data_IF_210836332211
#
_entry.id   IF_210836332211
#
_cell.length_a   1.000
_cell.length_b   1.000
_cell.length_c   1.000
_cell.angle_alpha   90.00
_cell.angle_beta   90.00
_cell.angle_gamma   90.00
#
_symmetry.space_group_name_H-M   'P 1'
#
loop_
_entity.id
_entity.type
_entity.pdbx_description
1 polymer ?
#
# COMPACT_ATOMS: atom_id res chain seq x y z
N UNK A 1 9.61 -13.20 6.93
CA UNK A 1 9.54 -13.18 8.90
C UNK A 1 10.78 -12.70 9.48
N UNK A 2 10.89 -12.18 10.98
CA UNK A 2 11.83 -11.71 11.61
C UNK A 2 11.38 -11.99 12.78
N UNK A 3 12.28 -12.82 13.36
CA UNK A 3 11.89 -13.09 14.95
C UNK A 3 13.15 -13.17 15.49
N UNK A 4 13.27 -13.36 17.22
CA UNK A 4 14.09 -13.32 17.67
C UNK A 4 13.83 -12.35 18.92
N UNK A 5 14.68 -12.37 20.23
CA UNK A 5 14.46 -11.52 21.20
C UNK A 5 14.35 -10.24 20.98
N UNK A 6 15.51 -9.57 19.80
CA UNK A 6 15.54 -8.79 19.53
C UNK A 6 14.42 -8.05 18.19
N UNK A 7 13.75 -9.09 17.85
CA UNK A 7 12.86 -8.67 17.01
C UNK A 7 11.81 -7.07 17.04
N UNK A 8 10.99 -6.57 18.19
CA UNK A 8 10.78 -5.62 18.11
C UNK A 8 11.96 -4.44 17.88
N UNK A 9 12.96 -4.42 18.61
CA UNK A 9 13.98 -3.14 18.32
C UNK A 9 14.65 -3.21 17.15
N UNK A 10 14.85 -4.61 16.71
CA UNK A 10 15.36 -4.12 14.69
C UNK A 10 13.68 -3.17 14.53
N UNK A 11 12.56 -3.95 14.26
CA UNK A 11 11.71 -3.73 13.63
C UNK A 11 11.20 -2.13 13.73
N UNK A 12 11.94 -1.53 15.01
CA UNK A 12 11.60 -0.05 15.63
C UNK A 12 12.39 0.68 14.68
N UNK A 13 13.74 -0.17 14.75
CA UNK A 13 14.98 0.93 14.08
C UNK A 13 14.54 1.27 12.92
N UNK A 14 14.33 -0.37 11.53
CA UNK A 14 14.07 -0.07 10.38
C UNK A 14 12.99 0.34 9.49
N UNK A 15 12.02 0.54 10.31
CA UNK A 15 10.86 1.28 9.98
C UNK A 15 9.87 2.72 10.40
N UNK A 16 9.69 3.31 9.95
CA UNK A 16 9.09 4.45 10.59
C UNK A 16 8.33 4.84 11.06
N UNK A 17 7.28 3.59 11.07
CA UNK A 17 6.10 3.33 12.12
C UNK A 17 6.23 2.83 13.07
N UNK A 18 5.48 3.13 14.36
CA UNK A 18 5.57 2.19 15.65
C UNK A 18 5.26 0.82 15.15
N UNK A 19 5.70 -0.25 15.30
CA UNK A 19 5.75 -1.18 15.48
C UNK A 19 5.68 -2.62 16.80
N UNK A 20 6.17 -1.40 17.96
CA UNK A 20 5.19 -1.77 19.03
C UNK A 20 3.79 -1.55 19.08
N UNK A 21 3.00 -2.81 18.60
CA UNK A 21 1.55 -3.25 18.53
C UNK A 21 0.87 -4.12 19.18
N UNK A 22 -0.04 -4.00 19.54
CA UNK A 22 -0.38 -5.48 20.14
C UNK A 22 -0.45 -7.05 18.83
N UNK A 23 0.02 -7.98 19.39
CA UNK A 23 -0.02 -9.09 18.81
C UNK A 23 -1.01 -9.08 17.31
N UNK A 24 -1.18 -9.72 16.35
CA UNK A 24 -1.75 -9.60 15.52
C UNK A 24 -2.25 -8.40 14.74
N UNK A 25 -1.94 -7.24 15.04
CA UNK A 25 -1.73 -5.90 14.47
C UNK A 25 -0.90 -6.01 13.18
N UNK A 26 -1.38 -5.56 11.96
CA UNK A 26 -1.02 -5.34 10.57
C UNK A 26 -0.41 -3.97 10.75
N UNK A 27 0.89 -3.12 10.32
CA UNK A 27 1.04 -2.32 10.08
C UNK A 27 1.70 -1.50 9.20
N UNK A 28 1.22 -0.64 8.23
CA UNK A 28 1.77 -0.19 7.02
C UNK A 28 2.79 0.57 7.21
N UNK A 29 3.91 0.68 6.83
CA UNK A 29 5.06 1.46 7.29
C UNK A 29 6.23 1.30 5.95
N UNK A 30 7.10 2.36 5.92
CA UNK A 30 8.35 2.74 5.17
C UNK A 30 9.09 2.34 5.96
N UNK A 31 10.23 1.99 4.94
CA UNK A 31 11.52 1.91 5.22
C UNK A 31 12.25 3.23 4.56
N UNK A 32 13.22 3.86 5.40
CA UNK A 32 13.25 4.95 5.19
C UNK A 32 15.71 5.64 4.21
N UNK A 33 15.66 5.63 3.72
CA UNK A 33 17.66 5.82 3.33
C UNK A 33 17.43 7.20 4.33
N UNK A 34 18.76 7.56 4.26
CA UNK A 34 19.45 8.63 5.06
C UNK A 34 19.44 10.10 4.91
N UNK A 35 18.30 10.32 3.07
CA UNK A 35 17.66 10.82 2.68
C UNK A 35 16.55 11.71 3.16
N UNK A 36 15.89 10.64 3.70
CA UNK A 36 14.29 10.30 3.92
C UNK A 36 13.23 9.95 2.90
N UNK A 37 14.10 9.60 1.69
CA UNK A 37 13.24 8.96 0.68
C UNK A 37 12.88 7.34 0.94
N UNK A 38 12.29 6.85 0.71
CA UNK A 38 11.59 5.66 0.31
C UNK A 38 13.15 4.63 -0.31
N UNK A 39 13.36 3.55 0.77
CA UNK A 39 13.96 2.19 0.01
C UNK A 39 12.72 1.17 0.11
N UNK A 40 11.54 1.30 0.77
CA UNK A 40 10.81 0.12 0.88
C UNK A 40 9.63 0.46 1.27
N UNK A 41 8.13 0.12 0.86
CA UNK A 41 7.00 0.17 2.07
C UNK A 41 6.26 -1.20 1.44
N UNK A 42 5.72 -1.82 2.87
CA UNK A 42 5.27 -2.89 3.25
C UNK A 42 4.03 -2.52 4.78
N UNK A 43 3.85 -3.92 4.41
CA UNK A 43 2.66 -4.20 5.35
C UNK A 43 3.47 -5.16 6.50
N UNK A 44 3.70 -5.02 7.88
CA UNK A 44 4.28 -5.97 9.32
C UNK A 44 3.10 -6.13 9.73
N UNK A 45 2.87 -7.63 10.22
CA UNK A 45 2.10 -7.96 11.51
C UNK A 45 2.88 -8.32 12.34
N UNK A 46 2.83 -8.07 13.58
CA UNK A 46 3.11 -8.51 14.76
C UNK A 46 2.21 -9.90 15.25
N UNK A 47 3.30 -11.05 14.54
CA UNK A 47 2.43 -12.30 14.80
C UNK A 47 2.67 -12.56 16.86
N UNK A 48 4.18 -12.36 17.47
CA UNK A 48 4.35 -12.71 18.80
C UNK A 48 5.12 -11.32 19.35
N UNK A 49 5.37 -11.87 20.58
CA UNK A 49 6.37 -9.99 21.19
C UNK A 49 7.83 -10.61 20.48
N UNK A 50 7.53 -11.44 20.17
CA UNK A 50 9.43 -11.48 19.16
C UNK A 50 9.16 -11.78 17.54
N UNK A 51 8.04 -12.23 17.28
CA UNK A 51 7.94 -12.44 15.48
C UNK A 51 7.15 -11.34 14.46
N UNK A 52 8.04 -11.23 13.76
CA UNK A 52 6.52 -10.04 12.60
C UNK A 52 6.43 -10.93 11.19
N UNK A 53 5.80 -10.77 10.34
CA UNK A 53 5.52 -11.17 9.29
C UNK A 53 5.78 -10.06 8.47
N UNK A 54 6.04 -10.21 7.17
CA UNK A 54 6.29 -8.55 6.21
C UNK A 54 5.71 -9.03 5.25
N UNK A 55 5.19 -8.36 4.49
CA UNK A 55 4.53 -8.70 3.27
C UNK A 55 4.90 -7.40 2.53
N UNK A 56 5.92 -7.61 1.51
CA UNK A 56 6.41 -6.66 1.04
C UNK A 56 6.32 -6.94 -0.80
N UNK A 57 6.67 -6.27 -1.69
CA UNK A 57 6.55 -6.19 -3.39
C UNK A 57 7.21 -6.87 -3.55
N UNK A 58 6.54 -7.56 -4.57
CA UNK A 58 7.60 -9.31 -5.40
C UNK A 58 8.85 -8.81 -5.59
N UNK A 59 8.62 -7.23 -6.49
CA UNK A 59 10.44 -6.73 -6.95
C UNK A 59 11.21 -6.67 -5.69
N UNK A 60 10.96 -6.36 -4.06
CA UNK A 60 11.54 -5.54 -3.26
C UNK A 60 11.88 -6.87 -2.43
N UNK A 61 11.36 -8.21 -2.31
CA UNK A 61 11.79 -9.31 -1.30
C UNK A 61 13.33 -9.25 -1.24
N UNK A 62 14.18 -9.21 -1.91
CA UNK A 62 15.77 -9.30 -2.08
C UNK A 62 16.36 -8.55 -1.51
N UNK A 63 16.10 -6.93 -1.99
CA UNK A 63 16.12 -5.79 -1.30
C UNK A 63 15.85 -5.31 0.18
N UNK A 64 14.79 -5.66 0.37
CA UNK A 64 14.04 -4.97 1.96
C UNK A 64 14.68 -6.35 2.66
N UNK A 65 15.46 -7.65 2.25
CA UNK A 65 15.22 -8.42 3.27
C UNK A 65 17.12 -8.31 3.63
N UNK A 66 17.75 -7.56 2.21
CA UNK A 66 19.65 -7.18 2.38
C UNK A 66 19.53 -6.02 3.00
N UNK A 67 18.45 -4.81 3.35
CA UNK A 67 18.35 -3.79 3.61
C UNK A 67 18.13 -3.70 5.41
N UNK A 68 17.37 -4.50 5.51
CA UNK A 68 16.71 -5.18 7.12
C UNK A 68 18.42 -5.95 7.82
N UNK A 69 18.69 -6.40 7.08
CA UNK A 69 20.06 -7.41 7.54
C UNK A 69 20.93 -6.17 7.79
N UNK A 70 21.25 -5.15 6.62
CA UNK A 70 22.48 -4.15 6.97
C UNK A 70 22.11 -3.17 8.55
N UNK A 71 20.79 -2.90 8.52
CA UNK A 71 20.25 -2.09 9.68
C UNK A 71 20.26 -2.74 11.01
N UNK A 72 20.23 -4.03 11.09
CA UNK A 72 20.49 -4.58 12.07
C UNK A 72 21.11 -3.37 13.15
N UNK A 73 21.37 -3.06 14.11
CA UNK A 73 21.88 -2.48 15.06
C UNK A 73 23.29 -3.44 16.05
N UNK A 74 24.20 -2.98 16.24
CA UNK A 74 25.05 -3.77 16.61
C UNK A 74 24.90 -4.03 18.59
N UNK A 75 25.16 -5.38 18.37
CA UNK A 75 25.05 -6.11 19.81
C UNK A 75 23.36 -6.80 19.59
N UNK A 76 22.60 -6.65 18.70
CA UNK A 76 21.25 -7.10 18.65
C UNK A 76 21.36 -8.36 17.94
N UNK A 77 20.65 -9.43 17.25
CA UNK A 77 20.28 -10.33 16.90
C UNK A 77 19.00 -10.78 16.94
N UNK A 78 18.66 -11.21 15.26
CA UNK A 78 17.59 -11.61 14.70
C UNK A 78 17.59 -12.89 13.83
N UNK A 79 16.97 -13.48 13.35
CA UNK A 79 16.84 -14.54 12.62
C UNK A 79 15.86 -13.55 11.39
N UNK A 80 16.38 -13.91 10.00
CA UNK A 80 15.54 -13.10 9.19
C UNK A 80 15.29 -14.48 8.03
N UNK A 81 14.08 -14.37 7.65
CA UNK A 81 13.61 -16.09 6.97
C UNK A 81 12.74 -15.42 5.28
N UNK A 82 13.04 -15.15 4.72
CA UNK A 82 12.47 -15.46 3.34
C UNK A 82 11.59 -16.66 3.37
N UNK A 83 9.86 -16.59 3.38
CA UNK A 83 9.32 -17.71 3.22
C UNK A 83 8.37 -17.10 1.94
N UNK A 84 9.29 -16.42 1.71
CA UNK A 84 8.16 -16.05 -0.13
C UNK A 84 7.06 -17.43 -0.90
N UNK A 85 8.43 -18.36 -1.08
CA UNK A 85 8.22 -19.69 -1.76
C UNK A 85 7.16 -20.83 -0.92
N UNK A 86 7.40 -20.14 -0.17
CA UNK A 86 6.45 -21.08 1.36
C UNK A 86 5.14 -21.26 1.17
N UNK A 87 4.55 -19.53 0.58
CA UNK A 87 3.72 -18.97 1.30
C UNK A 87 2.37 -18.50 -0.10
N UNK A 88 1.44 -18.99 -0.41
CA UNK A 88 0.32 -18.47 -1.37
C UNK A 88 -0.42 -17.64 -0.54
N UNK A 89 -0.83 -16.63 -1.48
CA UNK A 89 -1.82 -15.69 -0.99
C UNK A 89 -2.89 -15.42 -2.06
N UNK A 90 -4.27 -15.38 -1.29
CA UNK A 90 -5.43 -15.28 -2.16
C UNK A 90 -5.99 -14.01 -1.53
N UNK A 91 -6.41 -12.92 -2.18
CA UNK A 91 -7.14 -12.35 -2.09
C UNK A 91 -8.59 -12.06 -2.03
N UNK A 92 -9.67 -11.84 -1.26
CA UNK A 92 -10.97 -12.02 -1.51
C UNK A 92 -11.58 -10.61 -0.82
N UNK A 93 -12.07 -9.80 -2.07
CA UNK A 93 -12.52 -8.54 -2.07
C UNK A 93 -13.58 -8.30 -2.53
N UNK A 94 -14.26 -7.13 -1.59
CA UNK A 94 -15.57 -6.45 -2.06
C UNK A 94 -16.79 -6.57 -1.43
N UNK A 95 -17.64 -5.63 -1.36
CA UNK A 95 -18.56 -5.21 -0.94
C UNK A 95 -19.31 -6.65 0.22
N UNK A 96 -19.12 -7.76 -0.48
CA UNK A 96 -19.86 -9.14 -0.39
C UNK A 96 -19.18 -10.06 0.48
N UNK A 97 -17.96 -9.68 -0.04
CA UNK A 97 -16.23 -10.68 0.86
C UNK A 97 -16.63 -11.16 2.28
N UNK A 98 -17.65 -10.77 2.88
CA UNK A 98 -18.10 -11.45 4.65
C UNK A 98 -18.83 -12.47 4.48
N UNK A 99 -19.65 -11.82 3.57
CA UNK A 99 -21.15 -13.51 2.95
C UNK A 99 -20.71 -14.37 2.03
N UNK A 100 -19.31 -13.82 1.59
CA UNK A 100 -18.43 -15.35 0.65
C UNK A 100 -17.77 -16.00 1.82
N UNK A 101 -17.27 -15.41 2.86
CA UNK A 101 -15.91 -16.26 3.36
C UNK A 101 -16.74 -16.62 4.67
N UNK A 102 -17.82 -16.24 5.53
CA UNK A 102 -17.89 -16.59 6.52
C UNK A 102 -18.60 -17.90 6.86
N UNK A 103 -19.63 -18.34 5.77
CA UNK A 103 -20.06 -20.10 5.88
C UNK A 103 -18.78 -21.00 5.83
N UNK A 104 -17.56 -20.32 5.07
CA UNK A 104 -16.14 -21.29 4.86
C UNK A 104 -15.26 -21.54 6.12
N UNK A 105 -16.00 -20.65 7.33
CA UNK A 105 -15.02 -20.77 8.86
C UNK A 105 -15.65 -20.94 9.85
N UNK A 106 -15.58 -21.18 10.90
CA UNK A 106 -16.34 -20.79 11.93
C UNK A 106 -15.97 -19.22 12.69
N UNK A 107 -14.66 -18.80 12.55
CA UNK A 107 -14.24 -17.76 13.17
C UNK A 107 -14.94 -16.77 12.54
N UNK A 108 -15.77 -16.20 13.70
CA UNK A 108 -16.09 -14.74 13.74
C UNK A 108 -15.63 -13.74 12.81
N UNK A 109 -15.92 -13.36 11.36
CA UNK A 109 -15.63 -12.58 10.91
C UNK A 109 -15.99 -11.02 10.66
N UNK A 110 -16.91 -10.96 11.70
CA UNK A 110 -17.41 -9.49 12.52
C UNK A 110 -16.27 -8.45 12.52
N UNK A 111 -16.78 -7.02 12.18
CA UNK A 111 -15.56 -5.99 12.69
C UNK A 111 -15.51 -5.92 14.01
N UNK A 112 -15.94 -6.62 14.80
CA UNK A 112 -16.01 -6.54 16.51
C UNK A 112 -14.87 -8.06 16.50
N UNK A 113 -15.10 -9.04 16.04
CA UNK A 113 -13.85 -10.17 16.52
C UNK A 113 -13.03 -9.94 15.60
N UNK A 114 -13.35 -9.00 14.15
CA UNK A 114 -12.01 -9.43 13.26
C UNK A 114 -11.85 -8.03 12.22
N UNK A 115 -11.55 -6.88 13.70
CA UNK A 115 -11.17 -5.87 12.85
C UNK A 115 -10.45 -5.74 11.89
N UNK A 116 -10.38 -4.43 11.35
CA UNK A 116 -9.80 -3.65 9.92
C UNK A 116 -7.92 -3.32 10.46
N UNK A 117 -7.11 -4.08 9.90
CA UNK A 117 -6.19 -3.90 10.15
C UNK A 117 -4.99 -5.04 11.02
N UNK A 118 -5.61 -6.28 11.05
CA UNK A 118 -5.83 -7.40 12.03
C UNK A 118 -5.47 -8.50 11.01
N UNK A 119 -5.03 -9.20 11.54
CA UNK A 119 -4.35 -10.75 11.43
C UNK A 119 -4.86 -11.85 12.32
N UNK A 120 -5.42 -12.68 11.70
CA UNK A 120 -5.52 -14.08 13.01
C UNK A 120 -5.62 -15.20 11.76
N UNK A 121 -5.22 -16.52 12.37
CA UNK A 121 -4.97 -17.77 12.47
C UNK A 121 -6.74 -18.17 11.85
N UNK A 122 -7.38 -18.86 11.06
CA UNK A 122 -8.33 -19.07 10.98
C UNK A 122 -8.30 -20.76 10.06
N UNK A 123 -9.36 -21.47 9.87
CA UNK A 123 -9.44 -22.57 8.93
C UNK A 123 -10.47 -22.20 8.01
N UNK A 124 -10.18 -22.49 6.76
CA UNK A 124 -11.34 -22.16 5.82
C UNK A 124 -11.14 -24.12 5.15
N UNK A 125 -12.51 -24.62 5.47
CA UNK A 125 -12.57 -26.14 4.84
C UNK A 125 -11.50 -26.45 5.85
N UNK A 126 -10.40 -27.76 4.87
CA UNK A 126 -9.35 -28.43 5.58
C UNK A 126 -8.14 -27.75 6.03
N UNK A 127 -8.29 -26.11 5.22
CA UNK A 127 -6.93 -25.18 5.38
C UNK A 127 -6.99 -24.80 6.27
N UNK A 128 -5.46 -24.47 6.95
CA UNK A 128 -5.14 -23.87 8.35
C UNK A 128 -4.21 -22.58 7.36
N UNK A 129 -4.96 -21.39 7.87
CA UNK A 129 -4.38 -20.37 7.07
C UNK A 129 -4.43 -19.08 7.96
N UNK A 130 -3.31 -18.16 7.75
CA UNK A 130 -3.27 -16.57 8.16
C UNK A 130 -4.65 -15.81 7.34
N UNK A 131 -5.28 -15.50 7.68
CA UNK A 131 -6.25 -14.41 7.12
C UNK A 131 -5.33 -12.73 7.68
N UNK A 132 -5.67 -11.61 7.05
CA UNK A 132 -5.21 -10.59 7.59
C UNK A 132 -6.37 -9.44 6.81
N UNK A 133 -6.82 -8.61 7.55
CA UNK A 133 -8.11 -8.06 7.11
C UNK A 133 -7.39 -7.11 6.53
N UNK A 134 -6.80 -6.65 5.28
CA UNK A 134 -6.41 -5.17 4.37
C UNK A 134 -7.14 -5.42 3.34
N UNK A 135 -6.70 -4.47 2.62
CA UNK A 135 -7.68 -4.21 0.64
C UNK A 135 -6.59 -3.51 0.38
N UNK A 136 -5.73 -3.77 -0.58
CA UNK A 136 -5.18 -3.14 -1.75
C UNK A 136 -5.98 -2.04 -2.43
N UNK A 137 -7.60 -2.52 -2.72
CA UNK A 137 -8.75 -1.75 -3.47
C UNK A 137 -9.57 -1.21 -2.64
N UNK A 138 -9.08 -0.86 -1.57
CA UNK A 138 -10.04 -0.32 -0.69
C UNK A 138 -11.30 -0.90 -0.53
N UNK A 139 -11.56 -2.15 -0.68
CA UNK A 139 -13.01 -2.69 -0.47
C UNK A 139 -12.69 -3.43 1.26
N UNK A 140 -13.89 -3.98 1.17
CA UNK A 140 -14.04 -5.11 2.44
C UNK A 140 -13.33 -6.04 1.97
N UNK A 141 -12.43 -6.67 2.65
CA UNK A 141 -11.87 -8.36 2.29
C UNK A 141 -10.57 -8.56 3.38
N UNK A 142 -10.15 -10.17 2.63
CA UNK A 142 -8.88 -10.60 3.43
C UNK A 142 -8.07 -10.65 2.74
N UNK A 143 -6.87 -11.13 2.62
CA UNK A 143 -5.33 -11.42 2.19
C UNK A 143 -5.07 -12.77 2.73
N UNK A 144 -5.41 -13.74 2.47
CA UNK A 144 -5.54 -15.26 2.79
C UNK A 144 -4.29 -15.96 2.75
N UNK A 145 -3.11 -15.79 3.21
CA UNK A 145 -1.72 -16.18 3.34
C UNK A 145 -2.04 -17.82 4.07
N UNK A 146 -1.71 -18.79 3.18
CA UNK A 146 -1.57 -19.98 2.83
C UNK A 146 -0.50 -21.14 2.96
N UNK A 147 -0.25 -22.15 3.75
CA UNK A 147 1.20 -22.72 3.02
C UNK A 147 0.83 -23.12 1.60
N UNK A 148 2.33 -23.51 0.79
CA UNK A 148 1.77 -23.58 -0.49
C UNK A 148 0.92 -24.88 -1.15
N UNK A 149 1.83 -25.92 -0.03
CA UNK A 149 0.93 -26.78 -0.34
C UNK A 149 -0.72 -27.35 -0.35
N UNK A 150 -1.11 -26.27 0.33
CA UNK A 150 -2.75 -25.86 0.56
C UNK A 150 -2.95 -25.36 -0.07
N UNK A 151 -2.50 -24.52 -1.36
CA UNK A 151 -2.90 -23.38 -1.73
C UNK A 151 -4.04 -24.21 -2.71
N UNK A 152 -4.00 -24.60 -3.51
CA UNK A 152 -5.11 -25.74 -4.94
C UNK A 152 -6.35 -25.95 -3.44
N UNK A 153 -5.94 -26.56 -2.61
CA UNK A 153 -7.35 -26.93 -2.15
C UNK A 153 -8.22 -25.62 -1.29
N UNK A 154 -7.49 -24.54 -0.99
CA UNK A 154 -7.81 -23.53 -0.66
C UNK A 154 -8.77 -22.88 -1.56
N UNK A 155 -7.94 -22.62 -3.38
CA UNK A 155 -8.87 -22.33 -4.21
C UNK A 155 -9.82 -22.79 -4.73
N UNK A 156 -9.92 -24.35 -4.34
CA UNK A 156 -11.02 -25.32 -5.10
C UNK A 156 -12.40 -25.24 -3.88
N UNK A 157 -11.63 -25.15 -2.08
CA UNK A 157 -12.84 -24.53 -1.34
C UNK A 157 -13.48 -23.51 -2.04
N UNK A 158 -12.75 -22.22 -2.17
CA UNK A 158 -13.37 -21.03 -2.70
C UNK A 158 -14.18 -21.05 -3.79
N UNK A 159 -13.07 -21.82 -5.12
CA UNK A 159 -14.81 -21.89 -6.11
C UNK A 159 -15.70 -22.58 -5.99
N UNK A 160 -15.72 -23.35 -5.44
CA UNK A 160 -17.10 -24.49 -4.89
C UNK A 160 -18.07 -23.84 -4.98
N UNK A 161 -17.67 -22.72 -3.47
CA UNK A 161 -18.29 -21.40 -2.88
C UNK A 161 -18.95 -21.18 -3.71
N UNK A 162 -18.18 -20.08 -4.47
CA UNK A 162 -18.78 -19.40 -6.05
C UNK A 162 -19.44 -20.02 -7.09
N UNK A 163 -20.07 -21.48 -6.75
CA UNK A 163 -21.12 -21.58 -7.03
C UNK A 163 -22.22 -21.34 -6.87
N UNK A 164 -22.83 -21.09 -5.44
CA UNK A 164 -23.90 -20.30 -4.52
C UNK A 164 -23.74 -18.87 -4.37
N UNK A 165 -22.70 -18.25 -3.84
CA UNK A 165 -22.42 -17.18 -3.82
C UNK A 165 -21.08 -16.54 -5.03
N UNK A 166 -21.93 -16.15 -6.22
CA UNK A 166 -20.58 -16.01 -7.14
C UNK A 166 -19.93 -15.06 -6.84
N UNK A 167 -18.53 -15.28 -7.55
CA UNK A 167 -17.24 -14.38 -7.52
C UNK A 167 -16.54 -14.14 -8.49
N UNK A 168 -15.99 -12.90 -8.75
CA UNK A 168 -15.31 -13.02 -10.47
C UNK A 168 -13.91 -12.79 -9.87
N UNK A 169 -13.36 -13.85 -11.11
CA UNK A 169 -11.65 -13.50 -11.25
C UNK A 169 -11.14 -12.83 -11.61
N UNK A 170 -10.02 -11.44 -10.60
CA UNK A 170 -10.07 -10.41 -11.00
C UNK A 170 -8.45 -10.35 -11.10
N UNK A 171 -7.63 -9.73 -12.24
CA UNK A 171 -6.40 -9.30 -12.88
C UNK A 171 -5.87 -8.66 -11.88
N UNK A 172 -4.47 -8.56 -12.82
CA UNK A 172 -3.75 -7.38 -11.50
C UNK A 172 -4.33 -5.41 -12.57
N UNK A 173 -5.02 -5.61 -13.94
CA UNK A 173 -4.98 -4.92 -14.27
C UNK A 173 -6.38 -3.86 -13.35
N UNK A 174 -7.27 -5.09 -12.72
CA UNK A 174 -8.51 -4.20 -12.31
C UNK A 174 -7.88 -3.91 -10.98
N UNK A 175 -6.93 -4.40 -10.43
CA UNK A 175 -6.29 -4.15 -8.81
C UNK A 175 -5.89 -2.67 -9.18
N UNK A 176 -5.23 -2.64 -10.08
CA UNK A 176 -4.68 -0.83 -11.07
C UNK A 176 -5.48 -0.40 -10.83
N UNK A 177 -6.79 -0.65 -11.69
CA UNK A 177 -8.10 0.78 -11.40
C UNK A 177 -8.40 0.93 -10.17
N UNK A 178 -8.99 -0.14 -9.17
CA UNK A 178 -9.28 0.33 -8.25
C UNK A 178 -8.48 0.56 -7.00
N UNK A 179 -7.23 0.65 -7.17
CA UNK A 179 -6.28 1.02 -5.73
C UNK A 179 -6.46 2.88 -6.35
N UNK A 180 -6.20 2.92 -7.48
CA UNK A 180 -6.29 4.27 -8.19
C UNK A 180 -7.33 5.20 -7.49
N UNK A 181 -8.60 4.96 -8.27
CA UNK A 181 -9.88 5.35 -7.24
C UNK A 181 -9.59 5.71 -5.99
N UNK A 182 -8.82 4.96 -5.10
CA UNK A 182 -8.50 4.72 -3.27
C UNK A 182 -7.43 5.25 -3.24
N UNK A 183 -6.57 5.74 -4.37
CA UNK A 183 -5.27 6.70 -4.19
C UNK A 183 -4.42 6.01 -3.13
N UNK A 184 -4.36 4.47 -3.52
CA UNK A 184 -3.44 3.97 -2.81
C UNK A 184 -2.21 3.88 -4.00
N UNK A 185 -0.80 3.79 -3.43
CA UNK A 185 0.39 4.35 -4.05
C UNK A 185 1.20 2.84 -4.65
N UNK A 186 1.52 2.91 -5.35
CA UNK A 186 2.54 1.43 -5.79
C UNK A 186 4.16 2.15 -5.89
N UNK A 187 4.82 1.17 -5.42
CA UNK A 187 6.22 1.18 -5.81
C UNK A 187 6.57 1.33 -6.43
N UNK A 188 7.39 1.96 -7.09
CA UNK A 188 8.31 1.94 -8.56
C UNK A 188 7.28 2.66 -9.22
N UNK A 189 5.93 3.05 -8.89
CA UNK A 189 5.58 4.39 -9.50
C UNK A 189 5.19 5.40 -8.73
N UNK A 190 4.81 5.41 -7.70
CA UNK A 190 4.70 6.95 -6.63
C UNK A 190 5.47 6.89 -5.89
N UNK A 191 6.52 5.86 -5.40
CA UNK A 191 7.06 5.81 -4.60
C UNK A 191 8.26 4.99 -4.68
N UNK A 192 9.69 6.12 -4.67
CA UNK A 192 11.17 5.27 -4.96
C UNK A 192 12.07 6.19 -3.68
N UNK A 193 13.38 5.80 -3.94
CA UNK A 193 14.03 6.49 -3.25
C UNK A 193 14.36 7.75 -2.96
N UNK A 194 13.91 8.40 -4.46
CA UNK A 194 13.65 10.32 -4.00
C UNK A 194 12.24 11.03 -3.58
N UNK A 195 11.54 10.00 -3.23
CA UNK A 195 10.01 10.18 -2.80
C UNK A 195 10.13 10.18 -1.01
N UNK A 196 9.83 10.88 -0.81
CA UNK A 196 9.75 11.23 0.71
C UNK A 196 7.78 11.27 1.40
N UNK A 197 7.93 10.39 2.20
CA UNK A 197 5.94 10.50 2.85
C UNK A 197 5.13 11.72 2.93
N UNK A 198 5.94 12.74 2.53
CA UNK A 198 5.09 13.70 2.73
C UNK A 198 4.74 14.51 1.50
N UNK A 199 5.91 14.50 0.53
CA UNK A 199 5.48 14.48 -0.85
C UNK A 199 4.49 13.54 -1.45
N UNK A 200 4.89 12.50 -1.12
CA UNK A 200 3.71 11.23 -1.29
C UNK A 200 2.50 11.12 -0.21
N UNK A 201 1.80 12.34 0.25
CA UNK A 201 1.22 12.19 1.11
C UNK A 201 0.51 10.97 1.95
N UNK A 202 1.80 10.23 2.88
CA UNK A 202 1.87 9.04 3.38
C UNK A 202 2.65 9.45 4.77
N UNK A 203 2.65 10.66 5.17
CA UNK A 203 2.69 11.07 6.08
C UNK A 203 2.26 10.23 7.99
N UNK A 204 0.94 9.82 7.52
CA UNK A 204 0.35 9.09 9.13
C UNK A 204 1.71 7.36 8.89
N UNK A 205 2.02 7.03 8.07
CA UNK A 205 2.82 5.98 7.66
C UNK A 205 4.07 5.86 8.33
N UNK A 206 4.07 7.29 8.95
CA UNK A 206 5.21 7.66 9.95
C UNK A 206 5.43 7.52 11.31
N UNK A 207 5.73 7.00 12.39
CA UNK A 207 5.18 7.86 13.56
C UNK A 207 6.38 8.61 14.11
N UNK A 208 6.06 9.94 14.10
CA UNK A 208 6.73 11.05 14.62
C UNK A 208 7.50 11.36 15.73
N UNK A 209 6.31 10.57 16.34
CA UNK A 209 6.50 11.11 18.04
C UNK A 209 7.46 9.85 18.68
N UNK A 210 7.73 8.71 17.55
CA UNK A 210 8.21 7.66 18.35
C UNK A 210 9.09 7.64 18.91
N UNK A 211 9.64 7.12 20.35
CA UNK A 211 10.57 7.20 21.36
C UNK A 211 11.68 6.89 21.01
N UNK A 212 12.20 5.83 19.88
CA UNK A 212 13.12 5.34 19.52
C UNK A 212 13.72 6.34 17.71
N UNK A 213 15.18 6.24 17.93
CA UNK A 213 15.47 6.65 16.62
C UNK A 213 15.23 5.64 15.24
N UNK A 214 15.31 5.86 14.18
CA UNK A 214 14.97 4.93 12.98
C UNK A 214 15.56 5.49 11.78
N UNK A 215 15.75 4.31 10.82
CA UNK A 215 16.71 5.35 9.87
C UNK A 215 16.15 6.10 9.03
N UNK A 216 17.01 7.09 8.69
CA UNK A 216 16.00 8.11 8.07
C UNK A 216 15.04 9.18 8.75
N UNK A 217 15.15 9.26 9.95
CA UNK A 217 14.55 10.12 10.97
C UNK A 217 14.74 11.42 10.70
N UNK A 218 15.62 11.38 11.14
CA UNK A 218 16.92 13.19 11.49
C UNK A 218 16.41 13.77 9.80
N UNK A 219 16.25 13.16 8.56
CA UNK A 219 16.74 13.98 7.30
C UNK A 219 14.74 14.13 7.11
N UNK A 220 13.97 13.25 7.60
CA UNK A 220 12.33 13.16 7.61
C UNK A 220 11.88 14.49 8.17
N UNK A 221 12.56 14.97 9.66
CA UNK A 221 12.17 15.27 10.56
C UNK A 221 12.74 17.49 10.16
N UNK A 222 13.30 16.69 9.10
CA UNK A 222 14.26 18.77 8.71
C UNK A 222 13.40 18.80 7.06
N UNK A 223 12.95 17.47 7.01
CA UNK A 223 12.11 17.85 5.03
C UNK A 223 10.43 17.74 5.91
N UNK A 224 10.12 17.82 7.04
CA UNK A 224 8.80 18.10 7.59
C UNK A 224 8.37 19.73 7.82
N UNK A 225 9.67 20.08 8.53
CA UNK A 225 9.76 21.66 8.50
C UNK A 225 9.85 22.31 7.52
N UNK A 226 9.46 22.03 6.34
CA UNK A 226 9.57 23.19 5.04
C UNK A 226 8.32 22.16 3.93
N UNK A 227 8.21 23.54 3.27
CA UNK A 227 7.39 22.91 2.06
C UNK A 227 7.58 22.00 1.08
N UNK A 228 7.02 20.98 0.80
CA UNK A 228 8.08 19.85 -0.50
C UNK A 228 7.55 21.03 -1.74
N UNK A 229 8.32 20.44 -2.75
CA UNK A 229 9.48 21.23 -3.81
C UNK A 229 8.06 20.59 -4.48
N UNK A 230 7.57 19.10 -4.41
CA UNK A 230 6.82 18.26 -5.41
C UNK A 230 5.49 17.88 -4.63
N UNK A 231 4.02 17.30 -4.78
CA UNK A 231 3.14 16.90 -4.05
C UNK A 231 2.61 15.71 -5.23
N UNK A 232 2.23 14.28 -4.65
CA UNK A 232 1.72 13.43 -5.08
C UNK A 232 -0.10 13.92 -5.35
N UNK A 233 -0.69 14.57 -6.61
CA UNK A 233 -1.93 14.86 -6.53
C UNK A 233 -2.68 13.41 -7.57
N UNK A 234 -4.21 13.21 -7.83
CA UNK A 234 -4.53 12.34 -8.24
C UNK A 234 -5.34 13.53 -9.18
N UNK A 235 -5.82 13.04 -10.18
CA UNK A 235 -6.67 13.59 -11.43
C UNK A 235 -7.74 12.65 -12.24
N UNK A 236 -8.86 13.70 -12.83
CA UNK A 236 -9.83 12.84 -12.78
C UNK A 236 -10.12 13.29 -14.26
N UNK A 237 -10.31 12.24 -15.66
CA UNK A 237 -10.71 13.31 -16.75
C UNK A 237 -11.89 12.56 -17.07
N UNK A 238 -12.80 13.60 -17.62
CA UNK A 238 -14.61 12.90 -18.38
C UNK A 238 -14.24 12.64 -19.82
N UNK A 239 -13.28 13.12 -20.43
CA UNK A 239 -13.10 12.77 -22.24
C UNK A 239 -13.23 10.87 -22.06
N UNK A 240 -13.72 10.70 -22.57
CA UNK A 240 -13.56 9.05 -22.57
C UNK A 240 -12.63 8.49 -23.74
N UNK A 241 -12.65 9.15 -24.41
CA UNK A 241 -11.14 9.26 -25.37
C UNK A 241 -9.63 9.35 -24.29
N UNK A 242 -9.58 9.58 -23.42
CA UNK A 242 -8.44 9.91 -22.63
C UNK A 242 -8.16 8.41 -21.79
N UNK A 243 -7.10 7.75 -22.47
CA UNK A 243 -6.69 6.62 -22.40
C UNK A 243 -5.52 6.85 -22.19
N UNK A 244 -5.00 6.52 -20.11
CA UNK A 244 -4.31 7.11 -19.38
C UNK A 244 -3.33 5.86 -18.98
N UNK A 245 -2.12 5.54 -18.96
CA UNK A 245 -1.14 4.44 -18.52
C UNK A 245 -0.15 5.36 -17.04
N UNK A 246 -0.08 6.43 -17.41
CA UNK A 246 1.11 6.73 -16.53
C UNK A 246 2.17 7.70 -17.82
N UNK A 247 2.92 8.79 -17.22
CA UNK A 247 3.87 9.49 -18.45
C UNK A 247 3.41 10.63 -18.65
N UNK A 248 1.62 10.81 -18.42
CA UNK A 248 0.89 12.03 -19.67
C UNK A 248 1.84 13.16 -18.61
N UNK A 249 1.75 14.40 -19.60
CA UNK A 249 2.36 15.54 -19.14
C UNK A 249 1.39 16.32 -18.10
N UNK A 250 1.58 16.99 -17.03
CA UNK A 250 0.40 17.47 -15.84
C UNK A 250 0.96 18.85 -16.39
N UNK A 251 -0.12 19.98 -17.10
CA UNK A 251 -0.29 20.80 -17.15
C UNK A 251 -1.07 21.63 -16.09
N UNK A 252 -0.45 22.95 -15.87
CA UNK A 252 -1.18 23.75 -14.53
C UNK A 252 -0.77 25.46 -15.22
N UNK A 253 -2.30 26.05 -15.41
CA UNK A 253 -2.52 27.33 -15.89
C UNK A 253 -1.85 27.42 -17.38
N UNK A 254 -1.48 26.00 -18.29
CA UNK A 254 -0.83 25.54 -19.76
C UNK A 254 0.11 25.77 -19.39
N UNK A 255 1.21 25.55 -18.25
CA UNK A 255 2.88 24.75 -18.10
C UNK A 255 2.59 24.05 -17.68
N UNK A 256 3.86 23.17 -18.17
CA UNK A 256 4.09 21.65 -17.56
C UNK A 256 4.87 22.21 -15.96
N UNK A 257 4.01 21.22 -15.16
CA UNK A 257 4.20 21.24 -14.07
C UNK A 257 4.74 20.14 -12.90
N UNK A 258 4.91 18.62 -14.05
CA UNK A 258 5.24 17.29 -13.99
C UNK A 258 4.55 16.27 -14.64
N UNK A 259 4.82 15.11 -14.12
CA UNK A 259 4.03 14.06 -14.52
C UNK A 259 3.62 13.28 -14.09
N UNK A 260 2.35 12.15 -14.78
CA UNK A 260 1.44 10.91 -14.43
C UNK A 260 2.66 10.17 -13.94
N UNK A 261 2.46 9.34 -12.56
CA UNK A 261 2.69 7.65 -12.47
C UNK A 261 2.23 6.98 -12.59
N UNK A 262 0.69 6.62 -12.91
CA UNK A 262 -0.14 5.65 -12.83
C UNK A 262 -1.59 6.54 -13.49
N UNK A 263 -2.07 5.44 -14.31
CA UNK A 263 -3.38 5.79 -14.94
C UNK A 263 -3.83 4.94 -15.03
N UNK A 264 -5.64 4.93 -15.27
CA UNK A 264 -6.29 3.90 -16.03
C UNK A 264 -8.06 4.12 -16.15
N UNK A 265 -8.66 3.63 -15.95
CA UNK A 265 -10.04 3.99 -16.40
C UNK A 265 -10.92 3.50 -14.52
N UNK A 266 -11.35 5.09 -14.05
CA UNK A 266 -12.04 4.95 -12.80
C UNK A 266 -13.42 4.22 -12.80
N UNK A 267 -14.06 2.90 -13.00
CA UNK A 267 -15.00 2.11 -13.23
C UNK A 267 -16.21 2.90 -12.19
N UNK A 268 -16.03 2.93 -11.15
CA UNK A 268 -16.58 3.59 -9.90
C UNK A 268 -17.21 5.11 -10.57
N UNK A 269 -16.09 5.70 -11.10
CA UNK A 269 -16.27 7.34 -11.47
C UNK A 269 -16.76 7.19 -12.82
N UNK A 270 -16.97 6.37 -13.49
CA UNK A 270 -17.11 6.54 -14.86
C UNK A 270 -16.13 7.15 -16.33
N UNK A 271 -15.21 7.42 -15.24
CA UNK A 271 -14.21 8.56 -16.07
C UNK A 271 -12.51 8.02 -16.23
N UNK A 272 -11.49 8.64 -16.77
CA UNK A 272 -10.31 8.81 -16.37
C UNK A 272 -9.79 8.73 -15.16
N UNK A 273 -8.77 8.49 -14.33
CA UNK A 273 -8.08 8.54 -13.71
C UNK A 273 -6.22 8.43 -13.53
N UNK A 274 -5.77 9.12 -13.17
CA UNK A 274 -4.16 9.24 -12.93
C UNK A 274 -3.60 9.78 -11.44
N UNK A 275 -2.22 8.90 -11.24
CA UNK A 275 -2.07 9.91 -10.00
C UNK A 275 -0.77 10.75 -10.55
N UNK A 276 0.24 11.64 -9.92
CA UNK A 276 1.22 11.79 -10.57
C UNK A 276 1.68 13.29 -9.76
N UNK A 277 2.88 13.55 -9.95
CA UNK A 277 4.00 15.06 -8.90
C UNK A 277 3.20 15.83 -9.41
N UNK A 278 2.93 16.56 -9.09
CA UNK A 278 3.15 18.40 -9.30
C UNK A 278 4.19 19.15 -8.42
N UNK A 279 5.44 19.31 -9.45
CA UNK A 279 6.31 20.02 -9.08
C UNK A 279 6.31 22.06 -9.01
N UNK A 280 6.75 22.70 -7.94
CA UNK A 280 6.82 24.21 -8.01
C UNK A 280 8.26 24.52 -7.14
N UNK A 281 9.38 25.46 -7.51
CA UNK A 281 10.32 25.93 -7.26
C UNK A 281 10.00 26.33 -5.57
N UNK A 282 8.73 27.20 -5.61
CA UNK A 282 8.70 28.00 -4.19
C UNK A 282 7.65 26.85 -3.37
N UNK A 283 7.81 25.47 -3.55
CA UNK A 283 7.00 24.30 -3.13
C UNK A 283 5.67 24.41 -3.19
N UNK A 284 5.18 23.16 -2.89
CA UNK A 284 3.66 22.97 -3.14
C UNK A 284 2.80 22.67 -1.78
N UNK A 285 1.76 23.68 -1.98
CA UNK A 285 0.59 23.43 -0.82
C UNK A 285 -0.10 22.86 -1.38
N UNK A 286 -1.62 23.05 -0.46
CA UNK A 286 -2.87 22.39 -0.83
C UNK A 286 -3.37 23.36 -1.85
N UNK A 287 -3.42 24.71 -1.21
CA UNK A 287 -3.82 26.37 -1.90
C UNK A 287 -3.38 26.16 -3.41
N UNK A 288 -1.62 25.69 -3.54
CA UNK A 288 -1.22 25.92 -4.99
C UNK A 288 -2.07 25.06 -5.76
N UNK A 289 -2.45 23.79 -5.75
CA UNK A 289 -2.54 22.28 -5.88
C UNK A 289 -4.00 22.74 -6.14
N UNK A 290 -4.84 23.18 -5.67
CA UNK A 290 -6.73 23.54 -5.36
C UNK A 290 -7.08 24.72 -6.12
N UNK A 291 -5.80 25.78 -6.62
CA UNK A 291 -5.59 26.63 -6.93
C UNK A 291 -5.34 27.42 -8.61
N UNK A 292 -5.54 26.29 -9.47
CA UNK A 292 -4.49 26.03 -10.82
C UNK A 292 -6.05 25.11 -11.52
N UNK A 293 -6.16 25.78 -12.94
CA UNK A 293 -6.36 24.86 -13.96
C UNK A 293 -5.49 23.99 -14.39
N UNK A 294 -5.77 22.36 -14.53
CA UNK A 294 -5.51 21.82 -14.88
C UNK A 294 -5.71 20.84 -16.09
N UNK A 295 -4.69 20.16 -16.81
CA UNK A 295 -4.81 19.64 -18.40
C UNK A 295 -3.79 18.13 -17.92
N UNK A 296 -4.42 16.85 -18.11
CA UNK A 296 -3.05 15.68 -19.03
C UNK A 296 -3.01 16.17 -20.37
N UNK A 297 -1.85 16.21 -20.71
CA UNK A 297 -1.17 15.57 -21.91
C UNK A 297 -1.15 14.92 -22.83
N UNK A 298 -1.77 13.40 -23.22
CA UNK A 298 -1.67 12.68 -23.63
C UNK A 298 -1.25 12.63 -25.55
N UNK A 299 0.13 12.05 -25.49
CA UNK A 299 0.41 12.81 -27.13
C UNK A 299 0.26 13.78 -27.46
N UNK A 300 -0.65 14.25 -28.40
CA UNK A 300 -0.49 15.37 -29.36
C UNK A 300 -2.02 16.12 -28.41
N UNK A 301 -2.70 15.52 -27.72
CA UNK A 301 -3.93 15.71 -27.04
C UNK A 301 -4.25 16.29 -25.93
N UNK A 302 -4.84 17.57 -25.44
CA UNK A 302 -5.05 17.92 -24.06
C UNK A 302 -6.31 17.93 -23.44
N UNK A 303 -6.55 16.99 -22.08
CA UNK A 303 -7.66 16.88 -21.85
C UNK A 303 -7.82 17.65 -20.08
N UNK A 304 -8.97 18.62 -20.16
CA UNK A 304 -9.17 19.22 -18.57
C UNK A 304 -9.03 18.03 -17.73
N UNK A 305 -8.67 18.26 -16.86
CA UNK A 305 -8.39 17.25 -15.22
C UNK A 305 -9.03 18.18 -14.02
N UNK A 306 -9.19 17.50 -13.09
CA UNK A 306 -9.52 18.22 -11.86
C UNK A 306 -9.07 17.58 -10.92
N UNK A 307 -8.18 18.20 -10.43
CA UNK A 307 -7.52 17.76 -9.42
C UNK A 307 -8.08 17.54 -7.89
N UNK A 308 -7.71 16.14 -7.13
CA UNK A 308 -7.63 15.92 -5.57
C UNK A 308 -5.98 15.74 -4.79
N UNK A 309 -6.18 16.10 -3.73
CA UNK A 309 -5.37 15.92 -2.65
C UNK A 309 -5.89 14.32 -1.80
N UNK A 310 -7.15 14.11 -1.97
CA UNK A 310 -7.41 12.54 -1.50
C UNK A 310 -8.22 12.06 -2.37
N UNK A 311 -8.34 10.81 -2.11
CA UNK A 311 -9.05 9.86 -3.01
C UNK A 311 -10.54 10.76 -3.20
N UNK A 312 -10.86 10.67 -4.62
CA UNK A 312 -12.54 10.91 -5.01
C UNK A 312 -13.51 9.78 -4.59
N UNK A 313 -12.95 8.90 -4.56
CA UNK A 313 -13.71 7.52 -3.69
C UNK A 313 -13.43 7.15 -2.51
N UNK A 314 -14.36 7.55 -1.54
CA UNK A 314 -13.89 7.02 -0.53
C UNK A 314 -14.17 5.45 -0.05
N UNK A 315 -12.87 5.40 0.54
CA UNK A 315 -12.78 3.62 1.07
C UNK A 315 -13.97 3.54 2.26
#
# INVERSE_FOLDING_TARGET
>A
RISGRDASAVMQHVCGNNMDVPVGKAVYTGMFNSKGGYESDFTAVRLAEDEYYIVTSTAQGVHDAHWIRRHVPEGLSVGIQDVTHAMGVLSVMGPHARDFLQPLTEFDLSDKAFPFGYSREISIGMCSLRAIRISYMGELGWELHVGVDQMSALYDTLMDRSKECPITLAGHYAIQSLRLEKGFRAWGAELSPDDHPIEAGLGFAVDWEKPVEFVGRSALVQLKAHLPKKRLAIFTVEDPDACLWGGEIILRDGKVVGYTTSGSFAHTLGRGIAMGYIRHADGVDASFVKGGDYALQAGSRRFPAKVYLRAPVRA
#
